data_IF_589334153002
#
_entry.id   IF_589334153002
#
_cell.length_a   1.000
_cell.length_b   1.000
_cell.length_c   1.000
_cell.angle_alpha   90.00
_cell.angle_beta   90.00
_cell.angle_gamma   90.00
#
_symmetry.space_group_name_H-M   'P 1'
#
loop_
_entity.id
_entity.type
_entity.pdbx_description
1 polymer ?
#
# COMPACT_ATOMS: atom_id res chain seq x y z
N UNK A 1 5.26 -13.25 -28.95
CA UNK A 1 5.73 -12.64 -27.52
C UNK A 1 4.54 -11.86 -27.07
N UNK A 2 4.39 -12.34 -25.45
CA UNK A 2 3.32 -12.06 -25.13
C UNK A 2 4.26 -10.41 -24.05
N UNK A 3 3.19 -9.48 -24.01
CA UNK A 3 3.36 -8.39 -23.07
C UNK A 3 2.40 -8.38 -22.06
N UNK A 4 2.49 -8.51 -20.91
CA UNK A 4 2.17 -8.29 -19.84
C UNK A 4 2.45 -6.50 -19.20
N UNK A 5 1.23 -6.18 -18.07
CA UNK A 5 1.85 -5.08 -17.74
C UNK A 5 1.10 -5.51 -16.34
N UNK A 6 2.62 -4.67 -15.71
CA UNK A 6 2.63 -4.74 -13.97
C UNK A 6 2.46 -3.18 -13.38
N UNK A 7 1.58 -2.93 -12.38
CA UNK A 7 1.35 -1.68 -12.00
C UNK A 7 1.65 -1.80 -10.33
N UNK A 8 2.31 -0.81 -9.69
CA UNK A 8 2.36 -0.51 -8.49
C UNK A 8 0.73 -0.03 -7.97
N UNK A 9 0.63 0.11 -7.00
CA UNK A 9 -0.63 0.33 -6.33
C UNK A 9 -1.06 1.78 -5.77
N UNK A 10 -0.26 1.91 -4.34
CA UNK A 10 0.02 3.07 -3.61
C UNK A 10 0.61 4.63 -4.47
N UNK A 11 -0.83 4.98 -4.62
CA UNK A 11 0.19 6.50 -5.57
C UNK A 11 0.02 6.13 -6.71
N UNK A 12 -0.33 5.02 -7.12
CA UNK A 12 0.13 4.93 -8.99
C UNK A 12 -1.52 4.49 -9.21
N UNK A 13 -2.35 3.47 -8.92
CA UNK A 13 -3.82 3.30 -8.77
C UNK A 13 -4.94 3.40 -8.07
N UNK A 14 -4.34 4.03 -6.69
CA UNK A 14 -5.50 3.78 -5.64
C UNK A 14 -4.45 5.24 -4.92
N UNK A 15 -5.52 6.55 -5.15
CA UNK A 15 -4.76 7.46 -3.54
C UNK A 15 -5.14 6.93 -2.36
N UNK A 16 -4.03 6.17 -1.75
CA UNK A 16 -4.14 5.95 -0.29
C UNK A 16 -3.72 6.54 0.62
N UNK A 17 -3.41 8.21 0.50
CA UNK A 17 -2.17 8.50 1.21
C UNK A 17 -3.38 9.04 2.74
N UNK A 18 -4.83 9.61 2.56
CA UNK A 18 -4.92 10.03 3.52
C UNK A 18 -5.52 9.20 4.63
N UNK A 19 -5.43 7.97 4.18
CA UNK A 19 -6.09 6.35 5.03
C UNK A 19 -4.98 6.17 5.95
N UNK A 20 -3.33 6.02 4.92
CA UNK A 20 -2.17 5.84 5.59
C UNK A 20 -1.92 6.98 6.70
N UNK A 21 -2.31 8.30 6.24
CA UNK A 21 -1.81 9.32 7.08
C UNK A 21 -2.83 9.52 8.62
N UNK A 22 -3.66 8.83 8.73
CA UNK A 22 -5.02 8.67 9.44
C UNK A 22 -4.38 7.64 10.21
N UNK A 23 -3.88 6.74 9.92
CA UNK A 23 -3.47 5.61 10.79
C UNK A 23 -2.60 5.65 10.80
N UNK A 24 -1.05 6.49 10.46
CA UNK A 24 -0.20 6.83 10.88
C UNK A 24 -0.44 7.76 12.11
N UNK A 25 -1.07 8.22 12.05
CA UNK A 25 -1.24 9.45 13.54
C UNK A 25 -2.09 8.55 14.06
N UNK A 26 -3.11 7.58 14.37
CA UNK A 26 -3.77 7.04 15.25
C UNK A 26 -2.52 6.18 16.37
N UNK A 27 -1.70 5.39 15.17
CA UNK A 27 -0.82 4.66 16.11
C UNK A 27 0.27 6.17 16.81
N UNK A 28 0.75 6.75 16.02
CA UNK A 28 1.68 7.84 16.83
C UNK A 28 0.96 8.67 17.75
N UNK A 29 -0.14 8.87 18.24
CA UNK A 29 -1.06 9.47 19.22
C UNK A 29 -1.51 8.87 20.09
N UNK A 30 -1.77 7.41 19.74
CA UNK A 30 -1.86 6.28 20.69
C UNK A 30 -0.47 5.97 21.65
N UNK A 31 0.44 6.48 21.21
CA UNK A 31 1.84 6.48 22.17
C UNK A 31 2.22 7.92 22.53
N UNK A 32 1.33 9.11 22.37
CA UNK A 32 1.61 10.36 22.52
C UNK A 32 2.72 10.94 22.10
N UNK A 33 2.98 10.51 20.42
CA UNK A 33 3.78 11.02 19.99
C UNK A 33 3.28 11.96 18.50
N UNK A 34 3.97 12.92 18.57
CA UNK A 34 3.56 14.09 17.69
C UNK A 34 2.94 13.11 16.40
N UNK A 35 1.82 14.31 15.57
CA UNK A 35 1.10 13.82 14.14
C UNK A 35 2.26 14.00 14.04
N UNK A 36 2.15 13.27 12.22
CA UNK A 36 2.52 13.67 10.85
C UNK A 36 1.78 14.24 10.05
N UNK A 37 2.33 15.38 9.20
CA UNK A 37 1.36 15.99 8.13
C UNK A 37 1.51 15.00 6.87
N UNK A 38 0.81 15.26 6.10
CA UNK A 38 0.70 14.81 4.80
C UNK A 38 1.55 14.40 3.68
N UNK A 39 1.97 15.85 3.82
CA UNK A 39 3.43 16.00 3.33
C UNK A 39 4.42 15.08 3.95
N UNK A 40 5.03 14.51 5.16
CA UNK A 40 5.37 14.12 5.38
C UNK A 40 5.25 12.65 5.25
N UNK A 41 4.11 12.49 5.47
CA UNK A 41 3.71 10.39 5.31
C UNK A 41 4.02 10.23 3.51
N UNK A 42 3.07 11.33 3.07
CA UNK A 42 3.91 11.20 1.42
C UNK A 42 5.04 10.87 1.38
N UNK A 43 6.22 11.04 1.68
CA UNK A 43 7.29 10.97 1.92
C UNK A 43 8.12 9.58 2.37
N UNK A 44 7.12 9.27 3.13
CA UNK A 44 8.07 7.56 3.89
C UNK A 44 6.92 6.76 3.10
N UNK A 45 6.16 6.80 2.65
CA UNK A 45 5.77 5.70 1.41
C UNK A 45 6.00 5.58 0.55
N UNK A 46 6.27 4.00 0.84
CA UNK A 46 6.53 3.03 -1.17
C UNK A 46 7.60 2.34 -0.52
N UNK A 47 7.97 1.57 0.67
CA UNK A 47 8.87 1.21 1.54
C UNK A 47 8.36 -0.05 2.57
N UNK A 48 7.13 -0.09 2.33
CA UNK A 48 6.57 -0.88 3.56
C UNK A 48 6.04 -0.24 4.60
N UNK A 49 5.52 -0.95 5.33
CA UNK A 49 4.48 -0.28 6.74
C UNK A 49 5.90 -0.11 7.68
N UNK A 50 7.03 -1.22 8.16
CA UNK A 50 7.58 -1.11 8.78
C UNK A 50 8.72 -0.01 8.60
N UNK A 51 8.82 0.56 7.45
CA UNK A 51 9.76 1.63 6.97
C UNK A 51 9.18 2.76 7.11
N UNK A 52 7.32 2.98 7.17
CA UNK A 52 7.04 4.07 7.30
C UNK A 52 6.45 4.34 8.42
N UNK A 53 6.70 3.63 9.29
CA UNK A 53 6.63 3.41 10.73
C UNK A 53 7.80 4.37 11.41
N UNK A 54 8.86 3.46 11.12
CA UNK A 54 10.37 3.53 11.07
C UNK A 54 10.80 5.55 11.49
N UNK A 55 9.99 5.55 10.51
CA UNK A 55 10.37 7.55 9.76
C UNK A 55 9.32 7.96 10.43
N UNK A 56 7.92 7.83 11.11
CA UNK A 56 6.88 8.26 11.80
C UNK A 56 7.35 8.88 12.88
N UNK A 57 8.03 7.38 13.54
CA UNK A 57 8.12 8.12 15.60
C UNK A 57 9.42 9.06 15.42
N UNK A 58 9.59 9.46 16.42
CA UNK A 58 11.09 10.10 17.05
C UNK A 58 11.94 9.97 16.56
N UNK A 59 12.98 10.57 16.64
CA UNK A 59 13.95 10.49 16.17
C UNK A 59 15.03 9.58 17.25
N UNK A 60 15.42 8.24 17.28
CA UNK A 60 16.16 7.66 18.58
C UNK A 60 14.76 6.86 18.98
N UNK A 61 13.92 6.86 18.70
CA UNK A 61 12.52 5.78 19.37
C UNK A 61 12.72 4.39 18.50
N UNK A 62 12.30 3.28 18.94
CA UNK A 62 12.04 2.23 18.56
C UNK A 62 10.24 1.89 18.10
N UNK A 63 10.48 1.73 16.67
CA UNK A 63 9.15 2.04 16.08
C UNK A 63 8.33 0.33 16.25
N UNK A 64 8.45 -0.68 16.94
CA UNK A 64 7.91 -2.07 17.12
C UNK A 64 6.40 -1.55 17.41
N UNK A 65 6.45 -0.98 18.12
CA UNK A 65 4.78 -0.78 18.80
C UNK A 65 3.62 0.01 18.15
N UNK A 66 4.22 0.69 17.55
CA UNK A 66 4.00 2.23 16.58
C UNK A 66 3.81 1.20 15.35
N UNK A 67 4.50 0.42 15.04
CA UNK A 67 4.01 -0.81 14.17
C UNK A 67 2.88 -1.60 14.10
N UNK A 68 2.64 -1.98 15.29
CA UNK A 68 2.06 -2.98 15.92
C UNK A 68 0.55 -2.25 15.70
N UNK A 69 0.65 -0.97 16.17
CA UNK A 69 -1.21 -0.22 15.87
C UNK A 69 -1.29 0.37 15.05
N UNK A 70 -0.42 0.33 14.30
CA UNK A 70 -0.78 0.57 12.56
C UNK A 70 -1.11 -0.28 12.15
N UNK A 71 -0.63 -1.33 12.33
CA UNK A 71 -0.68 -2.91 11.85
C UNK A 71 -2.60 -3.83 12.20
N UNK A 72 -2.64 -3.10 13.49
CA UNK A 72 -3.85 -3.90 13.86
C UNK A 72 -5.40 -2.80 13.90
N UNK A 73 -4.87 -1.15 13.25
CA UNK A 73 -5.49 -0.51 12.63
C UNK A 73 -5.98 -0.23 11.42
N UNK A 74 -4.98 -0.51 10.56
CA UNK A 74 -4.88 0.01 8.97
C UNK A 74 -5.91 -0.95 8.02
N UNK A 75 -5.94 -2.21 8.48
CA UNK A 75 -6.55 -3.08 7.69
C UNK A 75 -8.29 -3.02 7.98
N UNK A 76 -8.72 -2.26 8.66
CA UNK A 76 -10.57 -2.13 8.78
C UNK A 76 -10.56 -0.69 8.36
N UNK A 77 -9.66 0.43 8.16
CA UNK A 77 -9.61 1.67 7.76
C UNK A 77 -9.16 2.16 6.55
N UNK A 78 -8.40 1.30 5.93
CA UNK A 78 -7.93 1.47 4.74
C UNK A 78 -9.04 1.80 3.33
N UNK A 79 -9.60 1.93 3.45
CA UNK A 79 -11.01 2.40 2.16
C UNK A 79 -12.27 3.20 2.94
N UNK A 80 -11.70 4.12 3.92
CA UNK A 80 -12.41 5.32 4.25
C UNK A 80 -12.39 6.38 3.14
N UNK A 81 -11.07 6.89 2.63
CA UNK A 81 -11.26 8.04 2.04
C UNK A 81 -10.13 7.27 1.05
N UNK A 82 -9.98 6.54 0.56
CA UNK A 82 -9.16 5.59 -0.60
C UNK A 82 -9.86 5.98 -1.53
N UNK A 83 -9.34 5.94 -3.08
CA UNK A 83 -10.57 6.02 -4.19
C UNK A 83 -9.03 6.04 -5.71
N UNK A 84 -9.47 5.05 -6.25
CA UNK A 84 -8.91 5.29 -7.73
C UNK A 84 -8.67 6.79 -8.07
N UNK A 85 -7.57 6.85 -8.68
CA UNK A 85 -7.24 7.91 -9.62
C UNK A 85 -8.29 8.19 -10.46
N UNK A 86 -8.70 9.51 -10.79
CA UNK A 86 -9.43 9.59 -11.83
C UNK A 86 -8.84 8.65 -13.34
N UNK A 87 -10.12 8.15 -14.02
CA UNK A 87 -9.37 7.63 -15.23
C UNK A 87 -8.70 6.17 -15.06
N UNK A 88 -8.01 5.64 -14.01
CA UNK A 88 -7.72 4.61 -13.50
C UNK A 88 -8.54 3.23 -13.88
N UNK A 89 -10.03 3.40 -13.43
CA UNK A 89 -10.73 2.07 -13.85
C UNK A 89 -10.96 1.77 -15.27
N UNK A 90 -11.26 3.13 -16.19
CA UNK A 90 -11.58 3.07 -17.46
C UNK A 90 -10.33 2.29 -18.46
N UNK A 91 -9.26 3.19 -17.65
CA UNK A 91 -7.60 3.03 -18.50
C UNK A 91 -7.48 1.40 -18.17
N UNK A 92 -7.58 0.13 -17.45
CA UNK A 92 -7.57 -0.80 -16.89
C UNK A 92 -8.73 -1.39 -17.32
N UNK A 93 -9.82 -1.11 -17.52
CA UNK A 93 -10.83 -2.04 -18.19
C UNK A 93 -10.74 -1.67 -19.72
N UNK A 94 -9.42 -1.25 -20.65
CA UNK A 94 -9.35 -0.72 -22.13
C UNK A 94 -7.89 -2.05 -22.44
N UNK A 95 -7.13 -1.42 -20.87
CA UNK A 95 -5.74 -2.28 -21.51
C UNK A 95 -6.14 -4.05 -21.13
N UNK A 96 -6.89 -4.57 -20.06
CA UNK A 96 -7.30 -5.74 -19.48
C UNK A 96 -8.12 -6.38 -21.00
N UNK A 97 -8.31 -6.15 -22.03
CA UNK A 97 -9.05 -6.57 -23.30
C UNK A 97 -7.87 -6.87 -24.36
N UNK A 98 -6.45 -6.49 -24.08
CA UNK A 98 -5.38 -6.40 -24.77
C UNK A 98 -4.27 -7.14 -24.31
N UNK A 99 -3.71 -7.10 -22.67
CA UNK A 99 -2.88 -7.24 -22.08
C UNK A 99 -3.18 -7.84 -20.82
N UNK A 100 -2.40 -9.25 -20.45
CA UNK A 100 -2.89 -9.44 -19.06
C UNK A 100 -1.79 -8.56 -18.19
N UNK A 101 -2.97 -8.46 -17.04
CA UNK A 101 -2.24 -7.35 -16.11
C UNK A 101 -2.32 -7.88 -14.73
N UNK A 102 -1.37 -7.01 -14.20
CA UNK A 102 -0.88 -7.94 -12.43
C UNK A 102 -0.46 -6.52 -11.49
N UNK A 103 -0.88 -6.45 -10.31
CA UNK A 103 -0.65 -5.14 -9.42
C UNK A 103 0.71 -6.27 -8.71
N UNK A 104 1.55 -5.05 -8.37
CA UNK A 104 2.67 -5.62 -7.17
C UNK A 104 2.82 -4.38 -7.00
N UNK A 105 2.85 -4.66 -5.34
CA UNK A 105 2.91 -3.72 -4.01
C UNK A 105 3.78 -3.63 -3.22
N UNK A 106 4.47 -2.76 -2.22
CA UNK A 106 5.29 -2.94 -0.80
C UNK A 106 4.13 -3.14 0.29
N UNK A 107 2.95 -2.75 -0.37
CA UNK A 107 2.01 -3.12 0.96
C UNK A 107 1.95 -4.50 1.34
N UNK A 108 1.30 -4.87 2.89
CA UNK A 108 1.48 -5.91 2.90
C UNK A 108 0.18 -6.68 2.03
N UNK A 109 0.46 -7.94 1.86
CA UNK A 109 -0.74 -8.61 1.02
C UNK A 109 -1.78 -9.17 1.76
N UNK A 110 -2.38 -8.84 2.88
CA UNK A 110 -3.15 -8.64 3.64
C UNK A 110 -4.40 -7.49 3.46
N UNK A 111 -3.32 -6.50 2.94
CA UNK A 111 -4.19 -5.38 2.18
C UNK A 111 -4.46 -5.05 1.36
N UNK A 112 -3.61 -5.93 0.36
CA UNK A 112 -3.14 -5.46 -1.31
C UNK A 112 -4.85 -5.82 -1.53
N UNK A 113 -4.55 -7.59 -0.95
CA UNK A 113 -6.03 -8.36 -2.06
C UNK A 113 -7.36 -7.79 -1.56
N UNK A 114 -7.60 -7.61 -0.44
CA UNK A 114 -9.20 -6.96 -0.52
C UNK A 114 -9.27 -5.64 -1.38
N UNK A 115 -8.51 -4.49 -0.71
CA UNK A 115 -8.55 -3.63 -1.92
C UNK A 115 -8.36 -3.66 -3.24
N UNK A 116 -7.27 -4.86 -4.16
CA UNK A 116 -7.69 -5.21 -5.59
C UNK A 116 -9.26 -5.86 -5.81
N UNK A 117 -9.80 -6.62 -4.95
CA UNK A 117 -10.87 -7.58 -5.55
C UNK A 117 -11.57 -6.08 -5.16
N UNK A 118 -11.98 -5.32 -4.24
CA UNK A 118 -12.74 -4.43 -4.37
C UNK A 118 -12.84 -3.28 -5.72
N UNK A 119 -11.72 -2.42 -5.65
CA UNK A 119 -11.29 -1.70 -6.80
C UNK A 119 -10.92 -2.19 -7.92
N UNK A 120 -10.40 -3.70 -8.05
CA UNK A 120 -10.38 -4.04 -9.31
C UNK A 120 -10.23 -5.67 -9.54
N UNK A 121 -11.54 -5.75 -10.07
CA UNK A 121 -11.59 -7.10 -9.72
C UNK A 121 -11.41 -7.82 -10.90
N UNK A 122 -10.43 -8.98 -10.82
CA UNK A 122 -10.08 -10.10 -11.58
C UNK A 122 -8.33 -9.57 -11.93
N UNK A 123 -7.79 -8.28 -11.89
CA UNK A 123 -6.75 -8.49 -11.88
C UNK A 123 -5.84 -8.86 -10.75
N UNK A 124 -4.83 -10.12 -10.73
CA UNK A 124 -3.82 -10.06 -10.27
C UNK A 124 -3.08 -9.45 -9.19
N UNK A 125 -2.95 -9.79 -8.26
CA UNK A 125 -2.69 -8.48 -7.02
C UNK A 125 -1.54 -9.58 -5.93
N UNK A 126 -0.34 -8.76 -5.49
CA UNK A 126 0.49 -9.29 -4.73
C UNK A 126 1.16 -8.43 -3.95
N UNK A 127 1.10 -8.96 -2.62
CA UNK A 127 1.57 -8.28 -1.53
C UNK A 127 3.10 -8.51 -0.85
N UNK A 128 3.46 -7.99 -0.30
CA UNK A 128 4.42 -8.16 0.79
C UNK A 128 4.39 -9.47 1.43
N UNK A 129 4.90 -10.22 1.97
CA UNK A 129 4.26 -11.31 3.00
C UNK A 129 5.71 -12.37 3.16
N UNK A 130 5.52 -13.07 3.99
CA UNK A 130 6.57 -14.34 4.70
C UNK A 130 7.49 -14.35 3.61
N UNK A 131 6.51 -15.27 2.40
CA UNK A 131 7.05 -16.32 1.31
C UNK A 131 7.20 -15.48 -0.01
N UNK A 132 6.99 -14.35 0.54
CA UNK A 132 7.40 -12.86 -0.92
C UNK A 132 7.57 -11.97 -0.53
N UNK A 133 9.38 -11.66 -0.53
CA UNK A 133 9.87 -10.43 -0.06
C UNK A 133 9.29 -9.02 -0.86
N UNK A 134 9.38 -7.94 -0.35
CA UNK A 134 9.29 -6.57 -0.67
C UNK A 134 9.70 -6.32 -2.23
N UNK A 135 9.51 -5.43 -3.12
CA UNK A 135 10.42 -4.52 -3.54
C UNK A 135 11.85 -4.14 -3.55
N UNK A 136 12.62 -4.19 -3.99
CA UNK A 136 13.46 -4.20 -5.46
C UNK A 136 13.43 -5.95 -5.35
N UNK A 137 13.18 -6.41 -4.89
CA UNK A 137 13.18 -8.40 -4.95
C UNK A 137 12.20 -8.98 -5.85
N UNK A 138 12.57 -9.86 -7.16
CA UNK A 138 11.73 -10.09 -7.93
C UNK A 138 10.68 -10.89 -7.86
N UNK A 139 10.00 -11.47 -6.75
CA UNK A 139 9.66 -12.85 -5.98
C UNK A 139 8.01 -12.72 -6.43
N UNK A 140 7.39 -10.66 -6.35
CA UNK A 140 6.58 -11.15 -6.54
C UNK A 140 6.00 -10.65 -8.26
N UNK A 141 6.85 -10.48 -9.22
CA UNK A 141 6.88 -10.39 -10.41
C UNK A 141 6.91 -11.75 -11.10
N UNK A 142 7.56 -12.89 -10.32
CA UNK A 142 7.66 -14.32 -11.25
C UNK A 142 6.56 -14.95 -10.49
N UNK A 143 5.60 -14.06 -9.82
CA UNK A 143 4.25 -14.81 -9.31
C UNK A 143 3.12 -13.96 -10.12
N UNK A 144 3.68 -12.79 -10.56
CA UNK A 144 2.60 -12.24 -11.96
C UNK A 144 2.22 -12.68 -13.10
#
# INVERSE_FOLDING_TARGET
MTIGILFDLDGTLLNTLEDLKDATNYALSSLGYPERSLEEVRRFVGNGAGRLMAQAVPAGVDSAEALARFQAYYPSHCQIKTAPYPGIPEALAALQKKYPLAIVSNKPDTAVKPLCAGYFPGIFARGEAADCPRKPAPEMVYQA
#
